data_IF_381813781992
#
_entry.id   IF_381813781992
#
_cell.length_a   1.000
_cell.length_b   1.000
_cell.length_c   1.000
_cell.angle_alpha   90.00
_cell.angle_beta   90.00
_cell.angle_gamma   90.00
#
_symmetry.space_group_name_H-M   'P 1'
#
loop_
_entity.id
_entity.type
_entity.pdbx_description
1 polymer ?
#
# COMPACT_ATOMS: atom_id res chain seq x y z
N UNK A 1 -10.38 8.26 10.66
CA UNK A 1 -9.15 7.20 10.46
C UNK A 1 -8.57 7.42 8.70
N UNK A 2 -7.54 7.71 8.78
CA UNK A 2 -7.05 7.39 7.14
C UNK A 2 -6.64 6.45 6.84
N UNK A 3 -6.68 5.17 6.03
CA UNK A 3 -6.37 4.24 6.01
C UNK A 3 -5.70 4.55 4.36
N UNK A 4 -4.54 3.56 4.30
CA UNK A 4 -4.24 3.60 2.63
C UNK A 4 -3.08 2.44 2.28
N UNK A 5 -3.35 1.68 1.26
CA UNK A 5 -2.67 0.58 0.60
C UNK A 5 -1.06 0.65 0.57
N UNK A 6 -0.39 0.55 1.40
CA UNK A 6 1.09 0.29 0.57
C UNK A 6 1.58 -1.32 0.24
N UNK A 7 1.69 -1.20 -1.04
CA UNK A 7 1.97 -2.39 -2.03
C UNK A 7 3.06 -2.51 -2.83
N UNK A 8 3.25 -3.12 -3.47
CA UNK A 8 4.13 -3.44 -4.63
C UNK A 8 4.63 -4.60 -4.86
N UNK A 9 5.85 -4.78 -5.93
CA UNK A 9 6.81 -5.50 -6.04
C UNK A 9 7.60 -5.93 -5.25
N UNK A 10 8.26 -7.61 -5.35
CA UNK A 10 9.45 -8.10 -4.62
C UNK A 10 10.82 -7.46 -5.02
N UNK A 11 10.65 -7.34 -6.11
CA UNK A 11 12.06 -6.33 -6.73
C UNK A 11 12.15 -4.82 -6.86
N UNK A 12 11.32 -4.49 -5.98
CA UNK A 12 11.83 -2.88 -5.99
C UNK A 12 13.00 -2.74 -5.80
N UNK A 13 13.16 -1.64 -6.62
CA UNK A 13 14.98 -1.34 -6.56
C UNK A 13 14.49 -0.22 -5.14
N UNK A 14 15.60 -0.79 -4.31
CA UNK A 14 16.35 0.37 -3.32
C UNK A 14 16.34 1.15 -2.69
N UNK A 15 16.42 2.39 -3.72
CA UNK A 15 15.67 3.90 -3.57
C UNK A 15 14.42 4.15 -3.20
N UNK A 16 13.71 3.36 -4.00
CA UNK A 16 12.12 3.25 -3.82
C UNK A 16 11.98 2.45 -2.20
N UNK A 17 12.70 1.32 -2.60
CA UNK A 17 12.12 1.17 -0.79
C UNK A 17 12.59 2.32 0.51
N UNK A 18 13.28 2.60 0.37
CA UNK A 18 14.13 3.34 0.89
C UNK A 18 12.88 4.77 1.19
N UNK A 19 12.75 5.05 -0.18
CA UNK A 19 11.25 6.05 -0.28
C UNK A 19 9.99 5.35 0.37
N UNK A 20 9.69 4.59 -0.27
CA UNK A 20 8.41 3.89 0.52
C UNK A 20 8.48 3.76 2.50
N UNK A 21 9.71 3.50 2.96
CA UNK A 21 9.73 3.79 4.48
C UNK A 21 9.27 4.92 5.04
N UNK A 22 10.66 5.64 4.40
CA UNK A 22 10.30 7.44 4.98
C UNK A 22 9.02 7.79 4.42
N UNK A 23 8.42 7.65 3.78
CA UNK A 23 7.08 7.71 3.00
C UNK A 23 5.56 7.12 4.22
N UNK A 24 5.96 6.04 4.54
CA UNK A 24 5.20 5.46 5.58
C UNK A 24 5.35 5.90 7.25
N UNK A 25 6.31 6.31 7.44
CA UNK A 25 6.95 6.72 8.64
C UNK A 25 6.61 8.18 8.67
N UNK A 26 6.21 9.06 7.68
CA UNK A 26 5.33 10.44 7.52
C UNK A 26 3.82 10.15 7.97
N UNK A 27 3.74 9.31 7.14
CA UNK A 27 2.18 8.88 7.30
C UNK A 27 1.55 8.64 8.39
N UNK A 28 2.61 7.90 9.03
CA UNK A 28 2.12 7.56 10.55
C UNK A 28 1.87 8.59 11.40
N UNK A 29 3.02 9.42 11.33
CA UNK A 29 3.02 10.42 12.23
C UNK A 29 1.65 11.59 12.25
N UNK A 30 0.87 11.20 10.89
CA UNK A 30 0.04 12.21 10.21
C UNK A 30 -1.21 11.51 10.72
N UNK A 31 -0.98 10.22 11.44
CA UNK A 31 -2.24 9.54 11.83
C UNK A 31 -2.99 8.65 10.57
N UNK A 32 -2.28 8.41 9.36
CA UNK A 32 -2.83 7.57 8.62
C UNK A 32 -1.89 6.16 9.05
N UNK A 33 -3.17 4.97 8.40
CA UNK A 33 -2.72 3.94 9.00
C UNK A 33 -2.51 2.53 7.77
N UNK A 34 -1.40 2.43 7.84
CA UNK A 34 -1.11 1.73 6.53
C UNK A 34 -2.03 0.21 6.39
N UNK A 35 -2.39 0.14 5.42
CA UNK A 35 -2.71 -1.34 4.71
C UNK A 35 -1.73 -2.34 3.97
N UNK A 36 -1.27 -3.43 4.77
CA UNK A 36 -0.43 -3.81 3.65
C UNK A 36 -0.10 -5.45 3.80
N UNK A 37 0.38 -6.62 3.17
CA UNK A 37 0.38 -7.56 3.34
C UNK A 37 1.66 -8.43 3.35
N UNK A 38 2.56 -8.27 3.99
CA UNK A 38 3.94 -8.67 4.67
C UNK A 38 4.58 -9.51 3.78
N UNK A 39 4.24 -9.14 2.31
CA UNK A 39 5.94 -9.63 1.63
C UNK A 39 6.80 -8.95 1.47
N UNK A 40 7.96 -9.98 1.48
CA UNK A 40 8.80 -8.97 0.94
C UNK A 40 8.98 -8.30 0.11
N UNK A 41 10.12 -7.43 0.03
CA UNK A 41 10.13 -5.93 -0.79
C UNK A 41 8.98 -4.50 -0.42
N UNK A 42 8.37 -4.11 -1.68
CA UNK A 42 7.41 -3.24 -1.06
C UNK A 42 6.78 -3.43 0.18
N UNK A 43 5.53 -4.41 0.23
CA UNK A 43 5.38 -4.45 1.35
C UNK A 43 5.88 -4.31 2.60
N UNK A 44 7.36 -4.95 2.99
CA UNK A 44 7.90 -5.19 4.04
C UNK A 44 8.41 -3.64 4.60
N UNK A 45 8.97 -2.62 3.56
CA UNK A 45 9.32 -1.72 3.47
C UNK A 45 8.52 -0.26 3.87
N UNK A 46 7.26 -0.75 3.35
CA UNK A 46 5.96 0.25 4.09
C UNK A 46 5.89 -0.19 5.13
N UNK A 47 6.14 -1.30 6.21
CA UNK A 47 5.70 -2.12 7.53
C UNK A 47 6.88 -1.51 8.31
N UNK A 48 8.39 -1.20 7.87
CA UNK A 48 9.47 -0.73 8.21
C UNK A 48 9.15 0.53 8.65
N UNK A 49 8.71 1.56 8.12
CA UNK A 49 8.20 3.09 8.34
C UNK A 49 7.57 3.21 10.00
N UNK A 50 6.40 2.27 9.54
CA UNK A 50 5.56 2.47 10.54
C UNK A 50 5.52 1.73 11.79
N UNK A 51 6.01 0.44 11.81
CA UNK A 51 6.11 -0.92 12.62
C UNK A 51 6.34 -0.28 14.16
N UNK A 52 7.10 0.44 14.51
CA UNK A 52 7.31 1.48 15.97
C UNK A 52 5.94 1.99 16.52
N UNK A 53 5.02 2.67 15.83
CA UNK A 53 4.01 3.78 16.02
C UNK A 53 3.10 3.12 16.00
N UNK A 54 2.30 2.74 17.52
CA UNK A 54 0.73 1.89 18.00
C UNK A 54 -0.30 2.49 16.95
N UNK A 55 -0.55 1.15 16.35
CA UNK A 55 -1.88 1.10 15.70
C UNK A 55 -1.56 2.04 14.14
N UNK A 56 -0.75 1.65 13.76
CA UNK A 56 -0.25 2.52 12.20
C UNK A 56 0.06 1.55 11.51
N UNK A 57 -0.37 0.82 11.52
CA UNK A 57 -0.73 -0.66 10.21
C UNK A 57 -1.87 -1.67 10.69
N UNK A 58 -2.31 -2.03 9.53
CA UNK A 58 -3.20 -3.59 9.54
C UNK A 58 -2.52 -4.30 8.50
N UNK A 59 -1.57 -5.51 8.67
CA UNK A 59 -1.21 -6.08 8.33
C UNK A 59 -1.93 -7.59 7.57
N UNK A 60 -2.07 -7.77 6.66
CA UNK A 60 -2.92 -8.68 6.05
C UNK A 60 -2.55 -9.88 5.58
N UNK A 61 -2.21 -11.44 6.51
CA UNK A 61 -1.13 -11.99 5.47
C UNK A 61 -2.40 -13.39 4.98
N UNK A 62 -1.83 -14.03 3.95
CA UNK A 62 -2.28 -15.35 3.28
C UNK A 62 -2.39 -16.43 4.03
N UNK A 63 -1.75 -16.58 5.57
CA UNK A 63 -1.91 -17.18 6.42
C UNK A 63 -0.32 -17.33 7.48
N UNK A 64 -1.10 -18.15 8.33
CA UNK A 64 -0.26 -17.33 9.99
C UNK A 64 1.40 -17.43 9.59
N UNK A 65 1.64 -16.18 10.22
CA UNK A 65 3.28 -16.75 10.63
C UNK A 65 3.88 -16.28 8.99
N UNK A 66 3.21 -15.97 8.16
CA UNK A 66 3.70 -15.74 6.66
C UNK A 66 5.04 -14.63 6.74
N UNK A 67 5.88 -15.09 6.34
CA UNK A 67 7.23 -14.31 6.38
C UNK A 67 8.10 -13.97 7.48
N UNK A 68 6.86 -14.71 9.00
CA UNK A 68 7.46 -14.78 10.49
C UNK A 68 6.69 -13.73 11.13
N UNK A 69 6.07 -13.02 10.09
CA UNK A 69 5.13 -11.45 10.66
C UNK A 69 4.00 -12.37 11.29
N UNK A 70 3.68 -11.75 12.87
CA UNK A 70 2.44 -12.12 13.61
C UNK A 70 1.39 -10.98 13.23
N UNK A 71 0.35 -11.70 12.70
CA UNK A 71 -1.08 -10.76 12.63
C UNK A 71 -2.22 -11.31 12.94
N UNK A 72 -3.36 -10.75 13.44
CA UNK A 72 -4.40 -11.14 13.77
C UNK A 72 -5.11 -11.28 13.08
N UNK A 73 -4.40 -10.44 11.79
CA UNK A 73 -5.58 -10.97 10.07
C UNK A 73 -5.07 -11.84 9.21
N UNK A 74 -5.11 -12.83 9.05
CA UNK A 74 -5.14 -14.40 8.77
C UNK A 74 -5.60 -15.05 8.12
N UNK A 75 -5.32 -15.26 6.60
CA UNK A 75 -6.38 -16.52 6.36
C UNK A 75 -7.65 -16.32 5.60
N UNK A 76 -7.35 -15.60 4.16
CA UNK A 76 -8.85 -14.58 3.76
C UNK A 76 -9.18 -15.53 3.51
N UNK A 77 -10.71 -15.25 3.70
CA UNK A 77 -12.13 -15.68 3.90
C UNK A 77 -12.68 -15.63 2.49
N UNK A 78 -13.67 -17.03 2.09
CA UNK A 78 -13.98 -16.87 0.96
C UNK A 78 -14.85 -16.17 0.37
N UNK A 79 -15.16 -15.21 0.85
CA UNK A 79 -15.21 -13.51 0.01
C UNK A 79 -14.41 -12.90 -0.33
N UNK A 80 -13.49 -12.89 0.17
CA UNK A 80 -11.97 -12.42 -0.29
C UNK A 80 -11.67 -12.89 -1.58
N UNK A 81 -11.46 -14.81 -1.53
CA UNK A 81 -11.13 -15.56 -2.62
C UNK A 81 -12.21 -15.05 -3.90
N UNK A 82 -13.41 -15.32 -3.58
CA UNK A 82 -14.27 -15.26 -4.81
C UNK A 82 -14.13 -13.53 -5.20
N UNK A 83 -13.70 -12.26 -4.31
CA UNK A 83 -13.75 -11.11 -4.98
C UNK A 83 -11.71 -10.73 -5.63
N UNK A 84 -11.18 -11.66 -5.11
CA UNK A 84 -9.92 -11.56 -5.80
C UNK A 84 -9.97 -12.22 -6.91
N UNK A 85 -10.86 -13.73 -7.30
CA UNK A 85 -10.87 -14.61 -8.90
C UNK A 85 -11.67 -13.42 -9.91
N UNK A 86 -12.43 -12.08 -9.92
CA UNK A 86 -13.03 -11.10 -10.42
C UNK A 86 -12.05 -10.79 -11.02
N UNK A 87 -10.88 -10.22 -10.04
CA UNK A 87 -9.69 -9.24 -10.90
C UNK A 87 -8.64 -10.03 -11.27
N UNK A 88 -8.49 -11.14 -11.52
CA UNK A 88 -7.24 -12.19 -11.53
C UNK A 88 -7.30 -12.63 -12.84
N UNK A 89 -6.74 -12.57 -13.96
CA UNK A 89 -7.38 -13.14 -15.52
C UNK A 89 -6.89 -14.32 -15.81
N UNK A 90 -6.00 -15.38 -14.50
CA UNK A 90 -5.42 -16.76 -14.84
C UNK A 90 -5.82 -17.34 -13.75
N UNK A 91 -6.74 -16.94 -12.80
CA UNK A 91 -6.88 -17.64 -11.62
C UNK A 91 -7.20 -18.76 -11.51
N UNK A 92 -7.58 -19.74 -12.53
CA UNK A 92 -7.39 -21.10 -12.59
C UNK A 92 -6.35 -22.01 -12.54
N UNK A 93 -4.90 -20.81 -13.13
CA UNK A 93 -3.89 -21.10 -13.16
C UNK A 93 -3.07 -21.48 -11.80
N UNK A 94 -3.59 -20.52 -10.71
CA UNK A 94 -3.00 -20.25 -9.70
C UNK A 94 -2.77 -21.32 -8.73
N UNK A 95 -1.87 -21.70 -8.10
CA UNK A 95 -1.80 -22.29 -6.89
C UNK A 95 -2.50 -21.99 -5.42
N UNK A 96 -3.11 -22.83 -4.92
CA UNK A 96 -4.22 -22.52 -3.56
C UNK A 96 -2.82 -21.48 -2.98
N UNK A 97 -2.06 -21.33 -2.70
CA UNK A 97 -1.33 -20.66 -1.83
C UNK A 97 -0.98 -18.60 -2.47
N UNK A 98 -1.07 -19.47 -3.92
CA UNK A 98 -1.42 -17.94 -4.84
C UNK A 98 -2.18 -17.32 -4.90
N UNK A 99 -3.64 -18.26 -4.97
CA UNK A 99 -4.61 -17.88 -4.61
C UNK A 99 -5.02 -16.80 -3.15
N UNK A 100 -4.05 -17.61 -2.05
CA UNK A 100 -4.67 -16.74 -0.89
C UNK A 100 -3.71 -15.24 -1.03
N UNK A 101 -3.00 -15.12 -1.65
CA UNK A 101 -1.93 -13.84 -1.76
C UNK A 101 -2.75 -13.25 -2.52
N UNK A 102 -3.95 -13.56 -3.63
CA UNK A 102 -4.41 -12.32 -4.25
C UNK A 102 -5.83 -12.19 -3.68
N UNK A 103 -6.19 -12.84 -2.68
CA UNK A 103 -7.23 -13.15 -1.78
C UNK A 103 -7.07 -11.98 -1.07
N UNK A 104 -5.93 -12.05 -0.38
CA UNK A 104 -5.52 -10.96 0.97
C UNK A 104 -5.06 -9.72 0.34
N UNK A 105 -5.18 -9.34 -0.66
CA UNK A 105 -5.04 -7.93 -1.67
C UNK A 105 -5.99 -7.25 -1.78
N UNK A 106 -7.33 -8.12 -1.42
CA UNK A 106 -8.84 -7.61 -1.30
C UNK A 106 -8.47 -6.22 -0.17
N UNK A 107 -8.08 -6.93 1.08
CA UNK A 107 -8.18 -6.56 2.33
C UNK A 107 -6.97 -5.85 2.32
N UNK A 108 -6.27 -5.14 1.62
CA UNK A 108 -5.08 -3.93 1.64
C UNK A 108 -5.79 -3.01 1.21
N UNK A 109 -7.13 -3.41 0.03
CA UNK A 109 -7.59 -2.16 -0.63
C UNK A 109 -9.22 -1.35 0.04
N UNK A 110 -9.46 -2.83 0.82
CA UNK A 110 -10.91 -2.83 1.33
C UNK A 110 -11.38 -2.93 2.56
N UNK A 111 -10.06 -2.80 3.61
CA UNK A 111 -9.89 -3.23 4.97
C UNK A 111 -10.40 -4.56 5.14
N UNK A 112 -10.67 -4.96 6.50
CA UNK A 112 -11.06 -6.55 6.71
C UNK A 112 -12.76 -6.72 6.75
N UNK A 113 -13.44 -5.50 6.72
CA UNK A 113 -14.97 -5.83 6.05
C UNK A 113 -15.14 -5.92 4.85
N UNK A 114 -13.99 -5.81 3.60
CA UNK A 114 -14.17 -5.65 2.30
C UNK A 114 -15.00 -4.70 1.85
N UNK A 115 -15.32 -3.53 2.41
CA UNK A 115 -16.09 -2.52 2.40
C UNK A 115 -15.65 -1.22 3.02
N UNK A 116 -14.81 -0.93 3.53
CA UNK A 116 -13.90 0.32 3.74
C UNK A 116 -12.84 0.68 3.22
N UNK A 117 -12.81 1.00 1.87
CA UNK A 117 -11.99 1.35 0.88
C UNK A 117 -10.66 1.96 1.29
N UNK A 118 -9.66 2.11 1.27
CA UNK A 118 -8.12 2.79 1.40
C UNK A 118 -8.66 4.17 0.32
N UNK A 119 -8.28 5.08 1.59
CA UNK A 119 -8.00 6.54 0.58
C UNK A 119 -7.50 6.50 -0.67
N UNK A 120 -6.39 5.89 -0.65
CA UNK A 120 -5.42 6.07 -1.99
C UNK A 120 -4.65 4.58 -1.43
N UNK A 121 -3.97 4.34 -2.74
CA UNK A 121 -2.55 3.79 -2.77
C UNK A 121 -1.45 3.98 -3.41
N UNK A 122 -0.48 3.79 -2.20
CA UNK A 122 0.65 3.62 -2.86
C UNK A 122 1.61 2.33 -3.00
N UNK A 123 2.26 2.03 -4.21
CA UNK A 123 3.09 1.29 -5.10
C UNK A 123 4.10 1.48 -5.73
N UNK A 124 5.02 -0.02 -5.87
CA UNK A 124 5.47 -0.18 -7.19
C UNK A 124 5.59 -1.51 -8.01
N UNK A 125 5.56 -0.73 -9.21
CA UNK A 125 5.31 -1.95 -10.46
C UNK A 125 6.74 -1.54 -10.77
N UNK A 126 7.51 -2.77 -11.88
CA UNK A 126 8.53 -1.91 -12.89
C UNK A 126 7.46 -1.01 -14.43
N UNK A 127 8.35 -0.18 -14.19
CA UNK A 127 7.56 0.44 -15.15
C UNK A 127 6.10 1.21 -15.09
N UNK A 128 5.27 1.01 -13.98
CA UNK A 128 3.84 1.44 -13.74
C UNK A 128 3.18 0.16 -14.52
N UNK A 129 3.57 -0.75 -15.24
CA UNK A 129 2.79 -1.95 -15.36
C UNK A 129 1.55 -2.49 -14.76
N UNK A 130 0.58 -2.86 -14.75
CA UNK A 130 -0.49 -3.22 -14.21
C UNK A 130 -0.01 -4.96 -13.79
N UNK A 131 0.69 -5.42 -13.62
CA UNK A 131 0.97 -7.12 -13.68
C UNK A 131 1.69 -7.66 -12.84
N UNK A 132 1.59 -8.86 -12.62
CA UNK A 132 1.81 -9.95 -11.74
C UNK A 132 0.59 -9.46 -10.21
N UNK A 133 1.32 -10.33 -9.06
CA UNK A 133 0.74 -9.96 -8.21
C UNK A 133 -0.87 -9.08 -7.70
N UNK A 134 0.41 -7.85 -7.91
CA UNK A 134 0.13 -6.31 -7.29
C UNK A 134 -0.58 -5.99 -8.67
N UNK A 135 -0.71 -6.32 -9.61
CA UNK A 135 -1.84 -6.05 -10.91
C UNK A 135 -3.14 -6.21 -10.51
N UNK A 136 -3.37 -7.26 -9.89
CA UNK A 136 -4.61 -8.16 -9.61
C UNK A 136 -4.97 -6.73 -8.20
N UNK A 137 -4.26 -5.75 -7.33
CA UNK A 137 -5.09 -4.86 -6.36
C UNK A 137 -5.03 -3.89 -7.44
N UNK A 138 -4.65 -3.65 -7.97
CA UNK A 138 -3.93 -2.16 -9.10
C UNK A 138 -5.43 -2.32 -9.76
N UNK A 139 -5.41 -3.80 -10.53
CA UNK A 139 -7.17 -2.96 -11.07
C UNK A 139 -7.90 -3.14 -10.14
N UNK A 140 -8.52 -3.68 -9.48
CA UNK A 140 -9.49 -3.57 -8.43
C UNK A 140 -9.68 -1.86 -7.88
N UNK A 141 -8.34 -1.72 -7.34
CA UNK A 141 -8.11 -0.02 -7.08
C UNK A 141 -8.71 0.73 -7.78
N UNK A 142 -8.57 0.34 -9.37
CA UNK A 142 -9.37 1.22 -10.74
C UNK A 142 -10.57 1.16 -10.51
N UNK A 143 -10.98 0.28 -10.60
CA UNK A 143 -12.70 -0.57 -10.53
C UNK A 143 -13.67 -0.07 -9.28
N UNK A 144 -13.06 0.25 -8.02
CA UNK A 144 -12.92 0.98 -6.79
C UNK A 144 -12.77 2.76 -6.87
N UNK A 145 -12.19 3.39 -7.87
CA UNK A 145 -12.14 4.58 -8.17
C UNK A 145 -11.61 5.05 -7.28
N UNK A 146 -10.14 4.04 -6.36
CA UNK A 146 -9.15 4.46 -5.38
C UNK A 146 -8.08 5.31 -6.05
N UNK A 147 -7.81 6.20 -5.72
CA UNK A 147 -5.83 6.88 -6.15
C UNK A 147 -5.07 5.99 -6.10
N UNK A 148 -4.49 6.13 -7.31
CA UNK A 148 -3.53 5.11 -7.38
C UNK A 148 -1.81 6.20 -7.67
N UNK A 149 -0.77 6.37 -6.51
CA UNK A 149 0.53 6.87 -6.94
C UNK A 149 1.25 5.29 -7.09
N UNK A 150 1.87 5.11 -8.51
CA UNK A 150 2.39 4.36 -9.10
C UNK A 150 4.09 4.94 -8.84
N UNK A 151 5.04 4.43 -8.09
CA UNK A 151 6.27 4.99 -8.51
C UNK A 151 7.32 4.58 -9.06
N UNK A 152 6.92 2.83 -10.04
CA UNK A 152 7.36 2.89 -11.14
C UNK A 152 6.83 3.38 -11.88
N UNK A 153 6.13 4.23 -12.25
CA UNK A 153 5.95 5.33 -13.56
C UNK A 153 7.49 6.14 -14.26
N UNK A 154 7.93 6.31 -13.21
CA UNK A 154 9.12 7.52 -13.33
C UNK A 154 10.47 6.68 -13.23
N UNK A 155 11.21 7.20 -13.85
CA UNK A 155 12.91 6.25 -13.47
C UNK A 155 13.80 7.03 -12.37
N UNK A 156 13.76 8.40 -12.82
CA UNK A 156 14.28 9.44 -11.63
C UNK A 156 13.61 9.79 -10.53
N UNK A 157 14.27 9.16 -9.70
CA UNK A 157 13.97 9.32 -8.10
C UNK A 157 13.43 10.48 -7.60
N UNK A 158 14.07 11.76 -8.31
CA UNK A 158 13.74 13.02 -7.47
C UNK A 158 12.10 13.83 -7.97
N UNK A 159 11.99 13.02 -9.76
CA UNK A 159 10.54 13.43 -10.13
C UNK A 159 9.55 12.83 -9.30
N UNK A 160 9.88 11.35 -8.91
CA UNK A 160 9.44 10.36 -8.11
C UNK A 160 8.64 11.25 -6.93
N UNK A 161 9.67 11.58 -6.44
CA UNK A 161 9.49 12.34 -4.94
C UNK A 161 8.76 13.63 -5.31
N UNK A 162 9.01 14.41 -5.83
CA UNK A 162 7.90 15.77 -6.09
C UNK A 162 6.63 15.17 -7.00
N UNK A 163 6.33 14.26 -7.45
CA UNK A 163 5.28 13.77 -7.48
C UNK A 163 4.62 13.19 -6.45
N UNK A 164 5.07 12.50 -6.06
CA UNK A 164 4.80 11.98 -5.07
C UNK A 164 4.21 12.72 -3.57
N UNK A 165 4.56 13.93 -3.09
CA UNK A 165 4.69 14.74 -2.61
C UNK A 165 3.26 15.38 -3.06
N UNK A 166 3.16 16.17 -4.21
CA UNK A 166 2.00 16.38 -5.10
C UNK A 166 1.03 16.09 -4.59
N UNK A 167 0.64 14.56 -5.19
CA UNK A 167 -0.10 13.46 -4.80
C UNK A 167 -0.78 13.79 -3.22
N UNK A 168 0.38 13.23 -2.39
CA UNK A 168 0.23 13.42 -1.08
C UNK A 168 -0.87 14.68 -0.05
N UNK A 169 -0.27 15.63 -0.95
CA UNK A 169 -0.88 17.36 -0.68
C UNK A 169 -2.61 17.38 -1.15
N UNK A 170 -2.67 16.94 -2.27
CA UNK A 170 -3.97 16.88 -2.77
C UNK A 170 -4.59 15.60 -1.81
N UNK A 171 -4.44 14.89 -1.48
CA UNK A 171 -5.14 13.56 -0.63
C UNK A 171 -5.21 14.16 1.08
N UNK A 172 -4.46 15.32 1.26
CA UNK A 172 -4.75 15.76 2.62
C UNK A 172 -4.53 17.43 2.76
N UNK A 173 -5.34 18.43 1.95
CA UNK A 173 -5.26 19.25 1.59
C UNK A 173 -5.57 20.47 2.91
N UNK A 174 -5.81 19.64 3.89
CA UNK A 174 -6.32 20.75 5.05
C UNK A 174 -4.98 20.48 6.11
N UNK A 175 -3.83 19.58 5.95
CA UNK A 175 -2.64 19.66 6.75
C UNK A 175 -1.74 20.33 5.98
N UNK A 176 -1.21 20.55 4.88
CA UNK A 176 -0.30 21.31 4.50
C UNK A 176 -0.14 22.33 4.80
N UNK A 177 -1.52 23.26 5.34
CA UNK A 177 -1.18 24.31 5.81
C UNK A 177 -0.53 24.69 7.68
N UNK A 178 -0.65 23.77 8.16
CA UNK A 178 -0.22 23.82 9.16
C UNK A 178 1.49 24.51 8.73
N UNK A 179 2.13 22.88 8.14
CA UNK A 179 3.36 22.71 8.05
C UNK A 179 4.06 24.07 7.31
N UNK A 180 3.64 24.83 6.48
CA UNK A 180 4.08 25.92 5.86
C UNK A 180 3.76 27.37 6.99
N UNK A 181 2.62 27.24 7.81
CA UNK A 181 2.84 28.31 8.85
C UNK A 181 4.39 27.48 9.68
N UNK A 182 4.16 26.76 10.07
CA UNK A 182 5.50 26.83 10.94
C UNK A 182 6.49 26.85 10.35
N UNK A 183 7.22 26.74 9.01
CA UNK A 183 8.58 27.22 8.34
C UNK A 183 8.68 28.34 8.11
N UNK A 184 7.29 28.92 8.09
CA UNK A 184 7.30 30.57 7.69
C UNK A 184 7.64 31.57 9.34
N UNK A 185 7.09 30.49 10.44
CA UNK A 185 7.79 31.18 11.68
C UNK A 185 8.96 30.89 12.34
N UNK A 186 9.83 29.98 11.95
CA UNK A 186 10.91 29.81 11.91
C UNK A 186 12.19 30.58 11.29
N UNK A 187 11.19 31.07 10.08
CA UNK A 187 12.40 32.45 9.42
C UNK A 187 12.03 33.72 9.85
N UNK A 188 11.66 33.78 11.07
CA UNK A 188 11.00 35.03 11.39
C UNK A 188 11.93 35.25 12.79
#
# INVERSE_FOLDING_TARGET
MIYYAGIGSRDTPAEILILMENVAKYLATQHCILRSGGANGADTAFYNGCKNIKNASEIYLPWKNFNNIESKYSEPSEAAMKLAMKYHPAWEKLSQGAKKLQARNCYQLLGNDLKTPSKFVLCYTKEGKVIGGTGQALRMAIDYNIPIFNMGEERDINIVKSKLWSFLKEQFPQQTKKVVKTIESERS
#
